data_IF_427884104570
#
_entry.id   IF_427884104570
#
_cell.length_a   1.000
_cell.length_b   1.000
_cell.length_c   1.000
_cell.angle_alpha   90.00
_cell.angle_beta   90.00
_cell.angle_gamma   90.00
#
_symmetry.space_group_name_H-M   'P 1'
#
loop_
_entity.id
_entity.type
_entity.pdbx_description
1 polymer ?
#
# COMPACT_ATOMS: atom_id res chain seq x y z
N UNK A 1 18.18 25.41 4.71
CA UNK A 1 19.29 25.98 3.65
C UNK A 1 20.32 25.89 3.83
N UNK A 2 20.71 25.00 2.74
CA UNK A 2 22.25 24.45 2.76
C UNK A 2 22.90 24.98 1.57
N UNK A 3 22.33 25.97 0.57
CA UNK A 3 23.14 27.17 0.33
C UNK A 3 24.13 27.82 0.40
N UNK A 4 23.30 28.75 2.21
CA UNK A 4 24.11 29.48 2.58
C UNK A 4 25.06 28.76 3.81
N UNK A 5 24.70 27.39 3.68
CA UNK A 5 26.03 26.87 4.27
C UNK A 5 27.71 26.28 3.35
N UNK A 6 27.53 26.45 2.21
CA UNK A 6 28.36 26.03 1.13
C UNK A 6 27.79 26.48 -0.13
N UNK A 7 29.18 26.84 -1.32
CA UNK A 7 28.60 27.50 -2.75
C UNK A 7 28.77 26.18 -3.24
N UNK A 8 29.45 25.10 -2.69
CA UNK A 8 29.90 23.98 -3.59
C UNK A 8 28.53 23.29 -4.28
N UNK A 9 27.76 22.98 -5.79
CA UNK A 9 26.87 22.78 -5.85
C UNK A 9 26.85 20.97 -5.65
N UNK A 10 28.37 20.68 -5.84
CA UNK A 10 27.76 19.29 -5.46
C UNK A 10 27.87 18.64 -4.52
N UNK A 11 28.17 19.34 -3.09
CA UNK A 11 28.35 18.83 -2.05
C UNK A 11 26.80 19.46 -1.76
N UNK A 12 25.74 20.47 -1.95
CA UNK A 12 24.44 20.80 -1.73
C UNK A 12 23.59 19.79 -2.31
N UNK A 13 24.16 19.57 -3.81
CA UNK A 13 23.11 17.97 -4.36
C UNK A 13 23.44 16.34 -3.50
N UNK A 14 23.85 16.51 -2.93
CA UNK A 14 24.35 15.15 -2.13
C UNK A 14 23.60 15.63 -0.83
N UNK A 15 23.87 16.70 -0.20
CA UNK A 15 22.97 16.94 0.99
C UNK A 15 21.41 16.82 0.64
N UNK A 16 21.08 17.42 -0.69
CA UNK A 16 19.68 16.87 -1.17
C UNK A 16 19.41 15.71 -1.44
N UNK A 17 20.04 14.93 -1.90
CA UNK A 17 19.82 13.29 -2.01
C UNK A 17 19.59 12.31 -0.98
N UNK A 18 20.70 13.21 -0.02
CA UNK A 18 20.96 12.41 1.33
C UNK A 18 19.43 12.22 2.17
N UNK A 19 18.90 14.06 2.34
CA UNK A 19 18.13 14.22 2.59
C UNK A 19 16.23 13.96 2.35
N UNK A 20 16.32 13.55 1.18
CA UNK A 20 14.97 12.75 0.11
C UNK A 20 14.84 11.51 1.22
N UNK A 21 16.23 10.60 0.91
CA UNK A 21 16.12 9.28 1.50
C UNK A 21 15.75 9.50 3.28
N UNK A 22 16.06 10.50 4.20
CA UNK A 22 15.41 10.70 5.06
C UNK A 22 14.14 11.36 5.33
N UNK A 23 13.84 12.11 4.24
CA UNK A 23 11.70 12.29 4.32
C UNK A 23 11.34 10.84 3.94
N UNK A 24 11.51 9.84 3.02
CA UNK A 24 11.09 8.64 2.48
C UNK A 24 11.06 7.51 3.47
N UNK A 25 12.21 7.79 4.60
CA UNK A 25 11.92 6.92 6.01
C UNK A 25 10.89 7.34 6.80
N UNK A 26 10.72 8.82 7.10
CA UNK A 26 9.55 9.28 7.65
C UNK A 26 8.46 8.75 7.53
N UNK A 27 8.39 9.34 6.22
CA UNK A 27 7.05 8.84 5.59
C UNK A 27 6.93 7.29 5.19
N UNK A 28 7.67 6.23 5.29
CA UNK A 28 7.42 5.27 5.63
C UNK A 28 7.42 4.41 6.91
N UNK A 29 7.98 5.16 7.79
CA UNK A 29 7.84 5.28 9.26
C UNK A 29 5.87 5.40 9.79
N UNK A 30 5.94 6.43 9.26
CA UNK A 30 3.99 7.00 9.17
C UNK A 30 2.94 6.05 8.62
N UNK A 31 3.23 5.47 7.28
CA UNK A 31 2.52 4.63 6.62
C UNK A 31 2.69 3.28 7.92
N UNK A 32 4.09 2.61 8.12
CA UNK A 32 3.69 1.55 9.05
C UNK A 32 2.89 1.54 9.73
N UNK A 33 2.94 2.91 11.06
CA UNK A 33 2.12 3.45 11.84
C UNK A 33 0.65 2.80 11.77
N UNK A 34 0.44 3.73 10.81
CA UNK A 34 -1.02 3.70 9.95
C UNK A 34 -1.35 1.80 10.06
N UNK A 35 -0.41 1.29 9.57
CA UNK A 35 -0.61 -0.46 9.47
C UNK A 35 -1.24 -0.77 10.59
N UNK A 36 -0.10 -0.73 11.54
CA UNK A 36 0.19 -1.37 12.51
C UNK A 36 -1.51 -0.91 13.55
N UNK A 37 -1.73 0.16 13.51
CA UNK A 37 -2.71 0.75 14.39
C UNK A 37 -3.72 -0.09 13.88
N UNK A 38 -4.09 -0.04 12.78
CA UNK A 38 -5.40 -1.10 12.21
C UNK A 38 -5.13 -2.56 12.46
N UNK A 39 -3.98 -2.69 12.67
CA UNK A 39 -3.55 -4.69 12.86
C UNK A 39 -4.13 -4.60 14.52
N UNK A 40 -4.05 -3.55 15.38
CA UNK A 40 -3.64 -3.75 16.67
C UNK A 40 -5.16 -2.97 17.66
N UNK A 41 -5.27 -2.25 17.06
CA UNK A 41 -6.23 -1.09 17.89
C UNK A 41 -7.22 -0.66 17.58
N UNK A 42 -7.81 -1.28 16.48
CA UNK A 42 -8.98 -1.03 15.23
C UNK A 42 -9.89 -2.25 15.40
N UNK A 43 -10.92 -1.59 14.82
CA UNK A 43 -12.15 -2.39 14.45
C UNK A 43 -12.06 -2.40 13.10
N UNK A 44 -11.47 -2.99 12.52
CA UNK A 44 -10.87 -2.98 10.99
C UNK A 44 -12.01 -4.79 10.57
N UNK A 45 -11.97 -5.44 10.91
CA UNK A 45 -12.56 -6.87 10.56
C UNK A 45 -14.15 -6.66 11.38
N UNK A 46 -14.23 -6.29 11.96
CA UNK A 46 -15.78 -5.63 12.37
C UNK A 46 -15.83 -5.36 11.36
N UNK A 47 -15.58 -3.69 11.08
CA UNK A 47 -16.02 -2.86 9.89
C UNK A 47 -16.00 -3.39 8.51
N UNK A 48 -15.48 -4.26 8.48
CA UNK A 48 -15.31 -5.48 7.34
C UNK A 48 -16.54 -5.93 6.90
N UNK A 49 -17.14 -6.58 7.78
CA UNK A 49 -18.41 -7.62 8.43
C UNK A 49 -19.72 -6.55 7.66
N UNK A 50 -19.67 -5.35 8.45
CA UNK A 50 -21.03 -4.66 8.69
C UNK A 50 -20.46 -3.21 8.35
N UNK A 51 -20.06 -2.72 6.47
CA UNK A 51 -19.11 -1.52 6.35
C UNK A 51 -20.40 -0.26 6.66
N UNK A 52 -21.30 -0.63 6.83
CA UNK A 52 -22.57 0.56 6.49
C UNK A 52 -22.71 1.40 7.47
N UNK A 53 -23.09 0.52 8.75
CA UNK A 53 -23.40 0.68 9.95
C UNK A 53 -22.09 1.00 11.13
N UNK A 54 -21.10 -0.17 10.97
CA UNK A 54 -20.27 0.42 11.38
C UNK A 54 -19.49 1.75 11.37
N UNK A 55 -18.62 2.26 12.30
CA UNK A 55 -17.46 3.43 12.39
C UNK A 55 -16.48 3.19 12.32
N UNK A 56 -15.57 3.20 11.15
CA UNK A 56 -13.81 3.42 11.32
C UNK A 56 -13.42 3.95 12.27
N UNK A 57 -12.50 2.86 13.50
CA UNK A 57 -11.69 3.40 14.77
C UNK A 57 -10.32 2.40 14.51
N UNK A 58 -9.34 3.50 14.99
CA UNK A 58 -7.84 2.88 14.90
C UNK A 58 -7.08 3.19 15.81
N UNK A 59 -7.66 4.56 17.00
CA UNK A 59 -6.98 4.76 17.86
C UNK A 59 -7.73 4.86 19.14
N UNK A 60 -7.24 4.07 20.33
CA UNK A 60 -7.77 3.73 21.49
C UNK A 60 -7.21 4.72 22.81
N UNK A 61 -7.12 5.16 23.45
CA UNK A 61 -7.45 6.44 24.49
C UNK A 61 -7.30 5.79 25.71
N UNK A 62 -5.93 6.06 26.61
CA UNK A 62 -5.91 5.20 27.84
C UNK A 62 -6.83 6.13 29.19
N UNK A 63 -6.89 5.45 30.01
CA UNK A 63 -7.59 5.43 31.47
C UNK A 63 -7.42 5.68 32.14
N UNK A 64 -6.32 7.46 32.25
CA UNK A 64 -5.90 7.80 33.38
C UNK A 64 -6.55 8.05 33.80
N UNK A 65 -7.03 9.98 33.26
CA UNK A 65 -7.61 11.19 33.59
C UNK A 65 -9.10 11.28 33.23
N UNK A 66 -9.67 10.33 32.98
CA UNK A 66 -11.35 10.66 32.95
C UNK A 66 -11.36 11.04 31.20
N UNK A 67 -9.86 10.82 30.61
CA UNK A 67 -10.22 11.01 29.11
C UNK A 67 -10.53 9.55 28.06
N UNK A 68 -10.80 9.01 28.71
CA UNK A 68 -11.73 7.63 28.17
C UNK A 68 -12.71 7.79 27.47
N UNK A 69 -13.54 8.69 28.28
CA UNK A 69 -14.90 9.38 27.52
C UNK A 69 -14.50 9.46 25.49
N UNK A 70 -13.36 9.93 25.43
CA UNK A 70 -13.12 9.90 23.77
C UNK A 70 -13.22 8.73 23.19
N UNK A 71 -13.37 7.50 24.00
CA UNK A 71 -13.46 6.16 23.80
C UNK A 71 -15.11 5.87 23.20
N UNK A 72 -15.61 6.95 22.07
CA UNK A 72 -16.83 6.79 21.96
C UNK A 72 -17.02 5.27 21.04
N UNK A 73 -18.50 4.56 21.42
CA UNK A 73 -19.00 3.70 21.13
C UNK A 73 -19.19 3.62 19.22
N UNK A 74 -18.49 2.88 18.62
CA UNK A 74 -18.02 2.96 16.96
C UNK A 74 -19.34 1.40 16.22
N UNK A 75 -19.58 0.81 17.27
CA UNK A 75 -20.34 -0.61 17.23
C UNK A 75 -19.18 -1.53 16.63
N UNK A 76 -19.38 -2.78 16.17
CA UNK A 76 -18.61 -3.91 16.21
C UNK A 76 -18.15 -4.44 17.39
N UNK A 77 -18.80 -4.19 18.78
CA UNK A 77 -17.96 -4.50 19.94
C UNK A 77 -16.98 -3.51 20.35
N UNK A 78 -16.40 -2.43 19.53
CA UNK A 78 -15.17 -1.82 19.88
C UNK A 78 -15.59 -0.24 20.31
N UNK A 79 -14.96 0.29 21.29
CA UNK A 79 -14.99 1.26 21.58
C UNK A 79 -13.23 1.94 21.62
N UNK A 80 -13.17 3.61 20.90
CA UNK A 80 -12.24 4.10 20.56
C UNK A 80 -12.90 5.45 19.47
N UNK A 81 -11.64 6.35 19.13
CA UNK A 81 -11.73 7.46 18.29
C UNK A 81 -12.14 7.36 16.81
N UNK A 82 -13.46 7.57 16.45
CA UNK A 82 -13.52 7.39 15.10
C UNK A 82 -12.28 8.36 13.96
N UNK A 83 -12.02 7.31 13.39
CA UNK A 83 -10.71 7.96 12.18
C UNK A 83 -11.90 8.09 10.87
N UNK A 84 -10.88 9.61 10.40
CA UNK A 84 -11.95 10.23 9.02
C UNK A 84 -10.92 9.82 7.53
N UNK A 85 -10.14 9.12 8.09
CA UNK A 85 -8.97 8.79 6.92
C UNK A 85 -8.49 8.30 5.77
N UNK A 86 -9.76 7.48 5.92
CA UNK A 86 -10.18 6.29 4.58
C UNK A 86 -9.55 5.61 4.74
N UNK A 87 -8.55 5.29 5.66
CA UNK A 87 -7.89 4.58 5.52
C UNK A 87 -8.53 2.29 5.11
N UNK A 88 -9.33 2.19 5.84
CA UNK A 88 -10.18 1.19 5.95
C UNK A 88 -10.61 0.49 4.40
N UNK A 89 -11.03 1.87 3.86
CA UNK A 89 -11.82 1.48 2.31
C UNK A 89 -10.51 1.12 1.55
N UNK A 90 -8.95 1.82 1.91
CA UNK A 90 -8.68 1.58 1.20
C UNK A 90 -8.07 0.18 1.53
N UNK A 91 -7.82 -0.29 2.36
CA UNK A 91 -7.19 -1.82 3.14
C UNK A 91 -8.64 -2.59 2.04
N UNK A 92 -9.65 -2.60 2.44
CA UNK A 92 -10.63 -2.98 1.65
C UNK A 92 -10.44 -2.94 0.07
N UNK A 93 -9.87 -2.00 -0.68
CA UNK A 93 -9.81 -2.04 -2.01
C UNK A 93 -8.64 -2.75 -2.37
N UNK A 94 -7.72 -2.93 -1.60
CA UNK A 94 -6.52 -3.89 -1.77
C UNK A 94 -6.56 -5.42 -1.41
N UNK A 95 -7.97 -5.55 -1.27
CA UNK A 95 -8.09 -7.38 -0.41
C UNK A 95 -7.70 -7.26 0.55
N UNK A 96 -7.80 -6.75 1.34
CA UNK A 96 -6.82 -7.38 3.13
C UNK A 96 -7.96 -7.59 3.51
N UNK A 97 -8.14 -8.66 4.16
CA UNK A 97 -9.19 -9.70 5.09
C UNK A 97 -9.12 -9.40 6.41
N UNK A 98 -8.22 -9.18 6.87
CA UNK A 98 -7.49 -9.77 8.76
C UNK A 98 -6.35 -9.48 8.88
N UNK A 99 -6.46 -8.69 10.35
CA UNK A 99 -5.53 -8.25 10.83
C UNK A 99 -4.03 -8.21 10.53
N UNK A 100 -3.79 -10.14 10.33
CA UNK A 100 -2.83 -10.40 10.28
C UNK A 100 -1.78 -9.91 8.97
N UNK A 101 -2.76 -9.66 8.16
CA UNK A 101 -2.05 -8.63 6.63
C UNK A 101 -1.73 -7.61 7.41
N UNK A 102 -2.41 -6.75 7.43
CA UNK A 102 -1.98 -5.62 8.11
C UNK A 102 -1.08 -5.44 9.18
N UNK A 103 -0.45 -6.16 9.90
CA UNK A 103 0.40 -6.47 10.75
C UNK A 103 1.93 -6.59 10.02
N UNK A 104 1.49 -7.88 9.07
CA UNK A 104 2.80 -7.97 8.36
C UNK A 104 2.89 -6.91 7.37
N UNK A 105 2.55 -5.89 7.08
CA UNK A 105 2.67 -4.67 6.08
C UNK A 105 3.14 -3.75 6.54
N UNK A 106 2.91 -3.41 8.13
CA UNK A 106 3.25 -2.78 8.94
C UNK A 106 5.16 -3.05 9.24
N UNK A 107 5.20 -4.13 9.48
CA UNK A 107 6.85 -4.56 9.94
C UNK A 107 7.30 -4.65 7.97
N UNK A 108 6.94 -5.06 7.05
CA UNK A 108 7.55 -4.49 5.78
C UNK A 108 7.86 -2.93 5.46
N UNK A 109 7.18 -2.45 6.10
CA UNK A 109 7.08 -1.22 5.61
C UNK A 109 8.26 -0.20 6.44
N UNK A 110 8.72 -1.30 7.92
CA UNK A 110 9.58 -0.72 8.51
C UNK A 110 10.62 -1.10 8.14
N UNK A 111 10.73 -2.24 7.71
CA UNK A 111 12.32 -2.45 7.30
C UNK A 111 12.03 -2.20 6.11
N UNK A 112 11.58 -1.39 5.24
CA UNK A 112 11.81 -0.79 4.07
C UNK A 112 12.31 1.03 4.59
N UNK A 113 11.86 1.68 5.20
CA UNK A 113 12.11 2.70 6.20
C UNK A 113 13.26 2.76 6.74
N UNK A 114 14.18 1.29 7.54
CA UNK A 114 15.32 1.29 7.63
C UNK A 114 16.56 1.24 7.19
N UNK A 115 15.97 0.42 5.59
CA UNK A 115 16.58 0.73 4.34
C UNK A 115 16.86 2.04 3.49
N UNK A 116 15.66 2.92 3.62
CA UNK A 116 15.56 3.53 2.79
C UNK A 116 16.97 4.69 3.73
N UNK A 117 16.60 5.41 5.16
CA UNK A 117 17.48 5.39 5.94
C UNK A 117 19.22 4.98 6.17
N UNK A 118 19.40 3.86 5.66
CA UNK A 118 20.98 3.11 5.06
C UNK A 118 21.44 3.38 4.02
N UNK A 119 20.31 3.65 2.93
CA UNK A 119 20.74 4.13 1.26
C UNK A 119 21.41 5.75 1.80
N UNK A 120 20.31 6.50 2.92
CA UNK A 120 20.46 8.19 2.52
C UNK A 120 21.97 7.85 2.98
N UNK A 121 22.30 7.60 4.51
CA UNK A 121 23.72 7.60 5.16
C UNK A 121 24.67 7.18 3.86
N UNK A 122 24.46 6.20 3.10
CA UNK A 122 25.36 5.03 2.69
C UNK A 122 25.78 6.68 1.26
N UNK A 123 24.60 7.31 0.79
CA UNK A 123 24.95 7.48 -0.72
C UNK A 123 25.78 9.04 0.11
N UNK A 124 25.48 9.50 1.53
CA UNK A 124 26.44 10.81 1.44
C UNK A 124 27.02 10.32 1.93
N UNK A 125 27.93 9.01 3.16
CA UNK A 125 28.82 8.95 3.69
C UNK A 125 30.17 8.10 2.84
N UNK A 126 29.33 6.91 2.24
CA UNK A 126 30.29 5.94 1.96
C UNK A 126 30.72 6.51 0.27
N UNK A 127 28.91 6.26 -0.15
CA UNK A 127 29.04 6.24 -2.01
C UNK A 127 28.34 7.50 -2.66
N UNK A 128 28.89 9.19 -2.07
CA UNK A 128 28.83 9.99 -2.64
C UNK A 128 29.04 10.03 -4.01
N UNK A 129 27.47 10.47 -4.87
CA UNK A 129 27.36 10.51 -6.43
C UNK A 129 28.02 11.87 -6.75
N UNK A 130 28.82 12.00 -7.80
CA UNK A 130 29.30 13.34 -8.54
C UNK A 130 28.23 14.03 -8.99
N UNK A 131 28.85 15.37 -9.20
CA UNK A 131 27.57 16.07 -9.98
C UNK A 131 27.22 16.34 -11.25
N UNK A 132 28.02 15.50 -12.14
CA UNK A 132 27.78 14.80 -13.28
C UNK A 132 26.05 13.89 -13.35
N UNK A 133 26.42 13.04 -12.45
CA UNK A 133 25.30 12.08 -12.11
C UNK A 133 24.09 12.77 -11.48
N UNK A 134 24.30 13.74 -11.00
CA UNK A 134 23.05 14.73 -10.55
C UNK A 134 22.26 15.68 -11.56
N UNK A 135 23.04 16.06 -12.96
CA UNK A 135 22.59 16.79 -13.87
C UNK A 135 22.57 15.75 -15.09
N UNK A 136 22.49 14.41 -15.13
CA UNK A 136 21.86 13.80 -16.16
C UNK A 136 20.31 13.59 -16.23
N UNK A 137 20.19 14.71 -16.59
CA UNK A 137 18.28 14.77 -16.59
C UNK A 137 18.10 14.03 -17.72
N UNK A 138 18.72 13.63 -18.73
CA UNK A 138 17.86 12.38 -19.56
C UNK A 138 17.66 11.25 -19.06
N UNK A 139 18.47 10.64 -18.13
CA UNK A 139 18.51 9.19 -17.47
C UNK A 139 17.54 9.45 -16.17
N UNK A 140 17.60 10.50 -15.60
CA UNK A 140 16.48 10.29 -14.46
C UNK A 140 15.24 10.85 -15.38
N UNK A 141 14.87 11.40 -15.95
CA UNK A 141 13.58 11.63 -16.51
C UNK A 141 13.18 9.88 -17.16
N UNK A 142 14.03 9.50 -17.87
CA UNK A 142 14.09 7.86 -18.38
C UNK A 142 13.23 7.22 -17.39
N UNK A 143 14.42 7.21 -16.58
CA UNK A 143 14.12 6.05 -15.16
C UNK A 143 12.49 6.81 -14.75
N UNK A 144 12.30 7.74 -13.95
CA UNK A 144 10.87 7.63 -13.55
C UNK A 144 9.87 7.84 -14.07
N UNK A 145 10.05 7.89 -15.52
CA UNK A 145 8.81 8.20 -16.72
C UNK A 145 8.67 6.50 -16.75
N UNK A 146 9.30 5.97 -17.16
CA UNK A 146 9.29 4.47 -17.85
C UNK A 146 9.65 3.46 -16.26
N UNK A 147 10.74 3.54 -15.89
CA UNK A 147 10.80 2.94 -14.15
C UNK A 147 9.40 3.23 -13.21
N UNK A 148 9.55 4.30 -12.63
CA UNK A 148 9.00 4.29 -11.07
C UNK A 148 7.58 4.45 -11.58
N UNK A 149 7.07 5.22 -12.64
CA UNK A 149 5.60 5.86 -12.86
C UNK A 149 5.42 4.17 -13.67
N UNK A 150 6.04 4.03 -14.57
CA UNK A 150 5.45 3.12 -15.88
C UNK A 150 5.45 1.68 -14.83
N UNK A 151 6.43 0.90 -14.61
CA UNK A 151 6.32 -0.25 -13.70
C UNK A 151 5.32 -0.27 -12.79
N UNK A 152 5.70 1.00 -11.95
CA UNK A 152 4.95 1.05 -10.32
C UNK A 152 3.10 0.87 -11.40
N UNK A 153 2.85 1.72 -11.73
CA UNK A 153 1.52 1.43 -12.84
C UNK A 153 0.90 -0.24 -12.80
N UNK A 154 1.75 -0.85 -13.77
CA UNK A 154 2.08 -2.24 -14.12
C UNK A 154 1.66 -2.94 -13.05
N UNK A 155 2.96 -3.05 -12.09
CA UNK A 155 3.32 -3.96 -10.92
C UNK A 155 1.37 -3.37 -10.02
N UNK A 156 0.90 -2.59 -9.75
CA UNK A 156 -0.32 -2.00 -9.26
C UNK A 156 -1.33 -2.83 -9.90
N UNK A 157 -1.62 -2.52 -11.35
CA UNK A 157 -2.64 -3.25 -11.88
C UNK A 157 -2.70 -4.64 -11.97
N UNK A 158 -1.41 -5.54 -12.07
CA UNK A 158 -1.06 -6.90 -12.05
C UNK A 158 -1.95 -6.95 -10.31
N UNK A 159 -1.35 -6.38 -9.28
CA UNK A 159 -2.23 -6.22 -7.77
C UNK A 159 -3.54 -6.45 -7.47
N UNK A 160 -3.98 -5.05 -8.44
CA UNK A 160 -5.27 -5.22 -8.96
C UNK A 160 -6.22 -6.28 -9.33
N UNK A 161 -5.55 -6.92 -10.67
CA UNK A 161 -6.17 -7.68 -10.97
C UNK A 161 -6.44 -9.20 -10.24
N UNK A 162 -5.06 -10.20 -9.83
CA UNK A 162 -4.97 -10.79 -9.04
C UNK A 162 -5.25 -11.22 -8.09
N UNK A 163 -5.29 -9.92 -6.91
CA UNK A 163 -5.48 -9.83 -5.31
C UNK A 163 -6.91 -9.35 -5.46
N UNK A 164 -6.89 -7.86 -5.54
CA UNK A 164 -7.78 -6.96 -4.73
C UNK A 164 -9.28 -7.50 -6.01
N UNK A 165 -9.21 -7.50 -7.30
CA UNK A 165 -10.31 -7.81 -7.94
C UNK A 165 -11.16 -9.14 -7.10
N UNK A 166 -10.18 -10.52 -7.23
CA UNK A 166 -11.76 -11.32 -6.76
C UNK A 166 -11.92 -11.48 -5.28
N UNK A 167 -10.86 -10.49 -4.83
CA UNK A 167 -11.44 -10.52 -3.44
C UNK A 167 -12.93 -9.52 -3.07
N UNK A 168 -12.86 -8.11 -3.64
CA UNK A 168 -14.25 -7.28 -3.71
C UNK A 168 -15.14 -8.28 -4.10
N UNK A 169 -14.96 -8.35 -5.49
CA UNK A 169 -16.39 -9.51 -6.18
C UNK A 169 -16.88 -10.46 -4.77
N UNK A 170 -16.39 -11.03 -4.22
CA UNK A 170 -16.73 -11.67 -3.07
C UNK A 170 -17.66 -11.04 -1.70
N UNK A 171 -16.67 -10.07 -1.52
CA UNK A 171 -16.96 -9.41 -0.42
C UNK A 171 -18.36 -8.39 -0.30
N UNK A 172 -18.42 -7.78 -2.16
CA UNK A 172 -19.41 -7.35 -2.56
C UNK A 172 -20.80 -8.31 -2.58
N UNK A 173 -20.34 -9.61 -2.59
CA UNK A 173 -21.48 -10.86 -3.45
C UNK A 173 -21.67 -10.98 -1.45
N UNK A 174 -21.31 -10.52 -0.60
CA UNK A 174 -21.74 -10.81 0.75
C UNK A 174 -21.08 -11.80 1.52
N UNK A 175 -20.19 -12.45 1.43
CA UNK A 175 -19.29 -13.06 1.71
C UNK A 175 -18.32 -12.98 3.09
N UNK A 176 -18.60 -13.85 4.02
CA UNK A 176 -17.99 -13.24 4.64
C UNK A 176 -16.38 -13.55 4.86
N UNK A 177 -15.54 -12.44 5.27
CA UNK A 177 -14.06 -12.00 4.87
C UNK A 177 -13.51 -13.36 5.43
N UNK A 178 -13.81 -13.92 6.24
CA UNK A 178 -12.89 -15.45 6.90
C UNK A 178 -13.50 -16.72 5.90
N UNK A 179 -14.38 -16.36 5.01
CA UNK A 179 -14.95 -17.46 4.21
C UNK A 179 -14.38 -17.30 2.80
N UNK A 180 -13.51 -15.78 2.28
CA UNK A 180 -12.61 -15.87 1.13
C UNK A 180 -11.41 -16.33 0.93
N UNK A 181 -11.05 -16.86 0.45
CA UNK A 181 -9.79 -17.77 -0.03
C UNK A 181 -8.79 -16.51 0.18
N UNK A 182 -7.08 -16.86 0.44
CA UNK A 182 -6.96 -16.40 0.93
C UNK A 182 -5.76 -15.71 -0.77
N UNK A 183 -5.27 -14.40 -0.83
CA UNK A 183 -4.48 -14.07 -2.09
C UNK A 183 -3.75 -14.87 -2.76
N UNK A 184 -2.91 -15.98 -2.20
CA UNK A 184 -2.29 -17.23 -2.45
C UNK A 184 -3.00 -17.83 -3.57
N UNK A 185 -4.29 -18.46 -3.20
CA UNK A 185 -4.87 -19.23 -3.37
C UNK A 185 -5.41 -18.76 -4.72
N UNK A 186 -5.99 -17.93 -5.03
CA UNK A 186 -6.61 -17.30 -5.95
C UNK A 186 -5.08 -17.22 -7.59
N UNK A 187 -4.08 -17.40 -6.67
CA UNK A 187 -3.02 -16.85 -7.59
C UNK A 187 -2.38 -18.17 -8.28
N UNK A 188 -2.08 -19.49 -7.37
CA UNK A 188 -2.12 -20.69 -7.67
C UNK A 188 -3.14 -21.41 -8.31
N UNK A 189 -4.35 -21.51 -8.07
CA UNK A 189 -5.63 -22.08 -8.45
C UNK A 189 -6.21 -21.36 -9.50
N UNK A 190 -6.27 -21.34 -10.87
CA UNK A 190 -6.47 -21.10 -11.87
C UNK A 190 -8.05 -21.32 -12.07
N UNK A 191 -8.93 -22.23 -11.41
CA UNK A 191 -9.89 -22.77 -11.99
C UNK A 191 -10.85 -21.61 -10.43
N UNK A 192 -10.04 -21.03 -9.14
CA UNK A 192 -10.84 -20.05 -8.53
C UNK A 192 -11.07 -19.13 -8.83
N UNK A 193 -10.04 -18.44 -9.51
CA UNK A 193 -10.52 -16.94 -10.63
C UNK A 193 -10.99 -17.39 -11.81
N UNK A 194 -11.29 -18.23 -12.16
CA UNK A 194 -11.97 -18.76 -13.42
C UNK A 194 -13.13 -18.59 -13.19
N UNK A 195 -14.14 -19.13 -11.78
CA UNK A 195 -14.85 -19.04 -11.48
C UNK A 195 -15.60 -17.77 -11.70
N UNK A 196 -15.04 -16.82 -11.00
CA UNK A 196 -15.20 -15.15 -10.97
C UNK A 196 -15.17 -14.43 -12.05
N UNK A 197 -14.38 -15.17 -12.76
CA UNK A 197 -13.74 -14.81 -14.88
C UNK A 197 -13.20 -15.15 -15.62
N UNK A 198 -14.49 -15.61 -16.22
CA UNK A 198 -14.03 -17.06 -17.30
C UNK A 198 -12.99 -16.89 -18.13
N UNK A 199 -12.49 -15.97 -18.81
CA UNK A 199 -11.80 -15.23 -19.18
C UNK A 199 -9.97 -15.83 -19.12
N UNK A 200 -9.90 -15.79 -17.58
CA UNK A 200 -9.29 -16.75 -17.17
C UNK A 200 -8.51 -18.04 -17.32
N UNK A 201 -9.77 -18.82 -17.89
CA UNK A 201 -9.86 -19.91 -18.59
C UNK A 201 -8.35 -20.34 -19.94
N UNK A 202 -8.58 -18.74 -20.59
CA UNK A 202 -7.83 -18.59 -21.71
C UNK A 202 -6.34 -18.56 -21.94
N UNK A 203 -5.94 -17.94 -20.43
CA UNK A 203 -4.61 -17.93 -20.19
C UNK A 203 -4.34 -16.54 -20.70
N UNK A 204 -3.09 -16.51 -21.14
CA UNK A 204 -2.20 -15.71 -21.95
C UNK A 204 -2.24 -15.12 -23.24
N UNK A 205 -2.65 -16.66 -24.04
CA UNK A 205 -2.90 -16.76 -25.13
C UNK A 205 -3.48 -15.39 -26.01
N UNK A 206 -4.18 -15.23 -26.01
CA UNK A 206 -5.24 -13.73 -26.44
C UNK A 206 -3.98 -12.43 -26.30
N UNK A 207 -3.27 -12.19 -25.21
CA UNK A 207 -2.55 -11.09 -24.86
C UNK A 207 -1.48 -11.16 -25.66
N UNK A 208 -1.11 -12.20 -26.45
CA UNK A 208 0.21 -12.23 -27.05
C UNK A 208 -0.32 -12.69 -28.32
N UNK A 209 -1.46 -13.06 -29.00
CA UNK A 209 -2.27 -12.93 -30.08
C UNK A 209 -2.84 -11.36 -30.27
N UNK A 210 -2.96 -10.56 -29.55
CA UNK A 210 -3.59 -9.27 -29.96
C UNK A 210 -5.13 -9.53 -29.85
N UNK A 211 -5.29 -10.48 -29.36
CA UNK A 211 -7.50 -10.70 -29.00
C UNK A 211 -7.55 -10.17 -28.05
N UNK A 212 -7.70 -9.16 -27.41
CA UNK A 212 -7.65 -8.44 -26.30
C UNK A 212 -9.07 -7.98 -26.06
N UNK A 213 -10.19 -8.45 -26.67
CA UNK A 213 -11.20 -8.13 -26.53
C UNK A 213 -11.80 -9.39 -25.79
N UNK A 214 -11.07 -10.52 -25.34
CA UNK A 214 -11.31 -11.46 -24.32
C UNK A 214 -11.16 -11.29 -23.09
N UNK A 215 -10.60 -10.28 -22.72
CA UNK A 215 -10.26 -9.66 -20.95
C UNK A 215 -11.24 -8.76 -20.61
N UNK A 216 -12.44 -9.11 -21.60
CA UNK A 216 -13.67 -7.70 -21.00
C UNK A 216 -14.46 -7.93 -19.84
N UNK A 217 -13.70 -9.00 -18.99
CA UNK A 217 -15.03 -9.17 -17.90
C UNK A 217 -14.02 -8.90 -16.38
N UNK A 218 -12.66 -8.51 -16.34
CA UNK A 218 -12.15 -8.01 -15.74
C UNK A 218 -11.36 -6.49 -16.17
N UNK A 219 -11.12 -6.81 -17.45
CA UNK A 219 -10.46 -5.38 -18.26
C UNK A 219 -11.99 -4.37 -18.70
N UNK A 220 -12.51 -3.43 -17.88
CA UNK A 220 -13.86 -3.31 -18.23
C UNK A 220 -14.11 -1.51 -18.44
N UNK A 221 -15.24 -1.03 -18.99
CA UNK A 221 -15.52 0.67 -19.47
C UNK A 221 -16.66 0.37 -19.36
N UNK A 222 -17.36 0.55 -18.13
CA UNK A 222 -18.63 0.86 -17.72
C UNK A 222 -18.77 2.29 -17.80
#
# INVERSE_FOLDING_TARGET
DFDSHTSDLEEISRKVFSAHFGQLGIILIWLSGMYFHGARFSNYEAWLTDPTHIKPSAQVVWPIVGQEILNGDVGGGFQGIQITSGFFQLWRASGITSELQLYSTAIGGLVLASAMFFAGWFHYHKAAPKLEWFQNVESMLNHHLAGLLGLGSLAWAGHQIHVSLPINKLLDAGVDPKEIPLPHEFLFNRDLIAQLYPSFQKGLAPFFTINWAEYSDFLTFK
#
